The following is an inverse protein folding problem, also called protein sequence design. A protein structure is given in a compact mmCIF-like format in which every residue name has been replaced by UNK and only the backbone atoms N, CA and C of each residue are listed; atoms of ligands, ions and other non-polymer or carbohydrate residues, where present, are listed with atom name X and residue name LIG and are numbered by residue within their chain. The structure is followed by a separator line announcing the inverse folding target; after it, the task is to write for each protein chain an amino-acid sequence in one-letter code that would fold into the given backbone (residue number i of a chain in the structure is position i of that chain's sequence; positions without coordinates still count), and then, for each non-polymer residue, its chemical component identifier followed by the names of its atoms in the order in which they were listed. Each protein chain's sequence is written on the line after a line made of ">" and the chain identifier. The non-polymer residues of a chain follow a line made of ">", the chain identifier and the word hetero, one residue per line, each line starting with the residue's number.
data_IF_933535381685
#
_entry.id   IF_933535381685
#
_cell.length_a   1.000
_cell.length_b   1.000
_cell.length_c   1.000
_cell.angle_alpha   90.00
_cell.angle_beta   90.00
_cell.angle_gamma   90.00
#
_symmetry.space_group_name_H-M   'P 1'
#
loop_
_entity.id
_entity.type
_entity.pdbx_description
1 polymer ?
#
# COMPACT_ATOMS: atom_id res chain seq x y z
N UNK A 1 -15.34 10.82 15.91
CA UNK A 1 -15.72 8.95 15.57
C UNK A 1 -15.33 8.80 13.58
N UNK A 2 -16.34 8.92 12.88
CA UNK A 2 -16.31 8.74 11.97
C UNK A 2 -15.15 9.27 10.85
N UNK A 3 -14.94 10.58 10.98
CA UNK A 3 -13.72 11.40 10.68
C UNK A 3 -12.44 11.02 11.26
N UNK A 4 -12.47 10.47 12.23
CA UNK A 4 -11.11 10.36 12.93
C UNK A 4 -10.49 9.25 12.75
N UNK A 5 -11.73 8.47 12.49
CA UNK A 5 -11.55 6.61 11.80
C UNK A 5 -11.01 6.77 10.63
N UNK A 6 -11.69 7.83 9.28
CA UNK A 6 -11.20 7.81 7.94
C UNK A 6 -9.87 8.59 8.02
N UNK A 7 -9.28 9.69 9.08
CA UNK A 7 -8.48 9.89 9.01
C UNK A 7 -7.09 9.03 9.38
N UNK A 8 -7.48 7.98 10.00
CA UNK A 8 -6.52 6.70 10.52
C UNK A 8 -6.33 6.17 9.61
N UNK A 9 -7.49 5.64 9.23
CA UNK A 9 -7.54 4.58 8.05
C UNK A 9 -6.42 5.21 6.53
N UNK A 10 -6.83 6.18 6.32
CA UNK A 10 -6.14 6.94 5.39
C UNK A 10 -4.24 7.21 5.50
N UNK A 11 -4.03 7.62 7.12
CA UNK A 11 -2.65 7.67 7.72
C UNK A 11 -2.11 5.94 7.39
N UNK A 12 -3.26 5.37 8.03
CA UNK A 12 -2.85 3.69 7.70
C UNK A 12 -2.29 2.86 6.63
N UNK A 13 -3.44 3.78 5.91
CA UNK A 13 -2.90 3.13 4.18
C UNK A 13 -1.51 3.68 3.55
N UNK A 14 -1.32 5.20 3.45
CA UNK A 14 -0.01 5.56 3.38
C UNK A 14 1.05 5.18 4.08
N UNK A 15 1.18 4.88 5.02
CA UNK A 15 1.98 4.01 6.22
C UNK A 15 2.53 2.71 5.46
N UNK A 16 1.47 1.83 5.46
CA UNK A 16 1.85 0.46 4.91
C UNK A 16 2.20 0.84 2.96
N UNK A 17 1.42 1.85 2.72
CA UNK A 17 2.14 2.42 0.90
C UNK A 17 3.62 2.40 0.77
N UNK A 18 3.78 2.90 2.06
CA UNK A 18 5.03 3.49 2.37
C UNK A 18 6.34 2.34 2.52
N UNK A 19 6.03 2.05 3.38
CA UNK A 19 6.58 0.72 3.86
C UNK A 19 6.93 -0.31 2.25
N UNK A 20 5.68 -1.17 1.70
CA UNK A 20 5.74 -1.57 0.58
C UNK A 20 6.70 -1.02 -0.65
N UNK A 21 7.04 0.24 -0.41
CA UNK A 21 7.68 1.07 -1.47
C UNK A 21 9.29 1.00 -1.39
N UNK A 22 9.22 0.94 0.61
CA UNK A 22 10.97 0.83 0.65
C UNK A 22 11.13 -0.39 0.32
N UNK A 23 10.30 -1.51 0.77
CA UNK A 23 10.73 -2.40 0.62
C UNK A 23 10.98 -3.04 -0.96
N UNK A 24 10.30 -2.52 -1.51
CA UNK A 24 10.57 -2.69 -3.82
C UNK A 24 11.25 -2.74 -3.12
N UNK A 25 12.75 -0.95 -2.89
CA UNK A 25 13.08 -0.42 -3.54
C UNK A 25 14.72 -0.56 -2.83
N UNK A 26 15.10 -0.60 -1.49
CA UNK A 26 16.27 -1.60 -0.77
C UNK A 26 16.91 -2.86 -1.11
N UNK A 27 15.82 -3.78 -1.25
CA UNK A 27 16.95 -5.24 -2.30
C UNK A 27 16.96 -4.55 -4.11
N UNK A 28 16.38 -3.99 -4.69
CA UNK A 28 16.51 -3.59 -5.17
C UNK A 28 17.86 -2.66 -6.03
N UNK A 29 19.01 -2.57 -5.72
CA UNK A 29 20.42 -2.12 -5.59
C UNK A 29 20.61 -1.73 -6.84
N UNK A 30 19.82 -1.60 -8.12
CA UNK A 30 20.56 -1.78 -9.63
C UNK A 30 19.31 -1.94 -10.36
N UNK A 31 18.21 -1.37 -10.44
CA UNK A 31 16.98 -1.50 -11.41
C UNK A 31 17.64 -1.26 -12.74
N UNK A 32 18.14 -2.09 -13.72
CA UNK A 32 18.25 -1.91 -14.78
C UNK A 32 17.30 -1.68 -15.59
N UNK A 33 16.07 -1.98 -15.35
CA UNK A 33 14.98 -1.33 -16.36
C UNK A 33 13.91 -0.92 -15.55
N UNK A 34 14.20 -1.15 -14.10
CA UNK A 34 12.76 -0.53 -13.10
C UNK A 34 12.80 1.07 -12.66
N UNK A 35 12.17 1.78 -13.32
CA UNK A 35 12.27 2.80 -13.16
C UNK A 35 11.16 3.65 -12.45
N UNK A 36 11.76 4.93 -11.59
CA UNK A 36 11.39 4.99 -9.95
C UNK A 36 9.76 5.18 -9.93
N UNK A 37 8.95 5.43 -11.22
CA UNK A 37 7.53 5.69 -11.75
C UNK A 37 6.73 4.31 -11.22
N UNK A 38 7.31 3.75 -11.83
CA UNK A 38 7.00 2.26 -12.03
C UNK A 38 7.03 1.43 -10.42
N UNK A 39 7.77 1.43 -9.84
CA UNK A 39 7.79 1.32 -8.55
C UNK A 39 6.61 1.81 -7.77
N UNK A 40 6.65 3.08 -7.97
CA UNK A 40 5.63 3.73 -6.89
C UNK A 40 4.32 3.21 -7.42
N UNK A 41 4.02 3.10 -9.00
CA UNK A 41 2.89 2.63 -9.43
C UNK A 41 2.36 1.49 -9.24
N UNK A 42 3.05 0.78 -9.21
CA UNK A 42 3.01 -0.99 -8.77
C UNK A 42 2.95 -1.09 -7.33
N UNK A 43 3.71 -0.75 -6.36
CA UNK A 43 3.53 -0.37 -4.88
C UNK A 43 2.24 -0.40 -4.36
N UNK A 44 1.50 0.96 -4.91
CA UNK A 44 0.40 1.57 -5.21
C UNK A 44 -1.03 0.72 -5.02
N UNK A 45 -0.77 0.69 -6.55
CA UNK A 45 -2.12 -0.67 -6.65
C UNK A 45 -2.02 -1.80 -6.05
N UNK A 46 -0.62 -2.42 -5.65
CA UNK A 46 -0.84 -3.36 -4.72
C UNK A 46 -1.28 -3.13 -3.19
N UNK A 47 -1.08 -1.58 -2.52
CA UNK A 47 -1.75 -1.03 -1.54
C UNK A 47 -3.17 -0.88 -1.55
N UNK A 48 -3.74 -0.62 -2.80
CA UNK A 48 -5.07 -0.49 -3.29
C UNK A 48 -5.94 -2.00 -2.99
N UNK A 49 -5.33 -3.21 -3.69
CA UNK A 49 -5.75 -4.34 -3.92
C UNK A 49 -5.59 -5.34 -2.55
N UNK A 50 -4.67 -5.08 -1.55
CA UNK A 50 -4.45 -5.64 -0.26
C UNK A 50 -5.72 -4.92 0.45
N UNK A 51 -5.71 -3.37 0.42
CA UNK A 51 -6.79 -2.55 1.35
C UNK A 51 -8.33 -2.92 0.87
N UNK A 52 -8.94 -3.41 -0.75
CA UNK A 52 -9.77 -4.00 -1.00
C UNK A 52 -9.88 -5.54 -0.38
N UNK A 53 -9.10 -6.45 -0.43
CA UNK A 53 -9.39 -8.29 -0.11
C UNK A 53 -9.70 -7.97 1.20
N UNK A 54 -8.64 -6.74 2.15
CA UNK A 54 -8.63 -6.59 3.75
C UNK A 54 -10.37 -6.56 4.38
N UNK A 55 -10.57 -5.87 3.42
CA UNK A 55 -12.17 -5.10 3.70
C UNK A 55 -13.39 -6.39 3.40
N UNK A 56 -12.73 -7.15 2.17
CA UNK A 56 -13.53 -8.26 1.79
C UNK A 56 -13.95 -9.18 2.78
N UNK A 57 -12.72 -9.83 3.31
CA UNK A 57 -12.17 -10.51 4.38
C UNK A 57 -12.72 -9.98 5.94
N UNK A 58 -12.93 -8.95 6.21
CA UNK A 58 -13.81 -8.37 7.24
C UNK A 58 -15.10 -8.28 7.03
N UNK A 59 -15.85 -8.04 6.10
CA UNK A 59 -17.35 -8.09 5.71
C UNK A 59 -17.52 -9.72 5.75
N UNK A 60 -16.64 -10.60 5.67
CA UNK A 60 -17.50 -12.07 5.80
C UNK A 60 -17.07 -12.64 7.35
N UNK A 61 -16.27 -12.06 7.78
CA UNK A 61 -15.61 -12.33 9.20
C UNK A 61 -16.69 -11.90 10.31
N UNK A 62 -17.27 -10.84 9.96
CA UNK A 62 -18.43 -10.46 11.05
C UNK A 62 -19.51 -10.82 10.88
#
# INVERSE_FOLDING_TARGET
>A
MFYENVGALILGFFIWWAILLAFSRFPNRYPQNNTWKKDIFITFVQSVILFAVFQGIQYFSS
#
